data_IF_229569929232
#
_entry.id   IF_229569929232
#
_cell.length_a   1.000
_cell.length_b   1.000
_cell.length_c   1.000
_cell.angle_alpha   90.00
_cell.angle_beta   90.00
_cell.angle_gamma   90.00
#
_symmetry.space_group_name_H-M   'P 1'
#
loop_
_entity.id
_entity.type
_entity.pdbx_description
1 polymer ?
#
# COMPACT_ATOMS: atom_id res chain seq x y z
N UNK A 1 7.50 -7.89 6.20
CA UNK A 1 6.12 -7.98 5.27
C UNK A 1 6.41 -8.48 4.13
N UNK A 2 6.94 -7.70 2.99
CA UNK A 2 7.62 -7.80 1.57
C UNK A 2 7.53 -9.72 1.11
N UNK A 3 8.75 -10.40 2.05
CA UNK A 3 8.38 -12.05 1.97
C UNK A 3 7.87 -12.54 2.28
N UNK A 4 6.59 -12.01 3.27
CA UNK A 4 5.31 -13.11 3.62
C UNK A 4 4.43 -12.99 2.97
N UNK A 5 4.05 -11.73 1.87
CA UNK A 5 3.13 -11.46 1.29
C UNK A 5 3.76 -11.93 0.00
N UNK A 6 4.99 -11.76 -0.78
CA UNK A 6 5.83 -13.48 -1.98
C UNK A 6 5.58 -14.37 -1.64
N UNK A 7 5.43 -15.05 -0.45
CA UNK A 7 4.76 -16.39 0.14
C UNK A 7 3.63 -16.50 -0.26
N UNK A 8 2.80 -15.92 0.23
CA UNK A 8 1.48 -16.10 0.56
C UNK A 8 0.57 -16.16 -0.85
N UNK A 9 1.11 -14.74 -1.71
CA UNK A 9 1.23 -14.47 -3.48
C UNK A 9 1.50 -15.61 -4.30
N UNK A 10 2.35 -16.03 -4.34
CA UNK A 10 3.13 -17.52 -4.43
C UNK A 10 2.18 -18.96 -4.09
N UNK A 11 1.37 -18.91 -3.23
CA UNK A 11 0.52 -19.34 -2.60
C UNK A 11 -0.54 -19.61 -3.74
N UNK A 12 -1.10 -18.12 -3.47
CA UNK A 12 -2.34 -18.13 -4.18
C UNK A 12 -2.15 -17.64 -5.61
N UNK A 13 -1.28 -17.51 -6.35
CA UNK A 13 -1.53 -17.76 -7.98
C UNK A 13 -0.26 -18.40 -8.66
N UNK A 14 0.62 -18.70 -8.13
CA UNK A 14 1.75 -19.79 -8.75
C UNK A 14 2.58 -18.96 -8.67
N UNK A 15 4.07 -19.34 -8.65
CA UNK A 15 5.13 -19.21 -8.83
C UNK A 15 5.31 -17.90 -10.31
N UNK A 16 4.46 -18.43 -11.47
CA UNK A 16 5.05 -18.41 -12.57
C UNK A 16 4.36 -16.82 -12.86
N UNK A 17 3.16 -16.51 -11.96
CA UNK A 17 2.67 -15.15 -12.32
C UNK A 17 2.67 -14.36 -11.19
N UNK A 18 3.28 -14.61 -9.92
CA UNK A 18 3.97 -13.72 -9.07
C UNK A 18 5.10 -12.79 -10.06
N UNK A 19 5.51 -11.47 -9.70
CA UNK A 19 6.34 -10.70 -10.65
C UNK A 19 7.15 -9.84 -9.45
N UNK A 20 8.02 -9.66 -9.03
CA UNK A 20 8.50 -8.35 -8.46
C UNK A 20 8.79 -6.98 -9.55
N UNK A 21 7.63 -6.51 -8.97
CA UNK A 21 7.67 -4.59 -9.90
C UNK A 21 8.64 -3.92 -9.34
N UNK A 22 9.56 -3.44 -10.61
CA UNK A 22 10.65 -2.60 -10.14
C UNK A 22 10.07 -0.91 -9.88
N UNK A 23 11.05 -0.34 -9.01
CA UNK A 23 10.59 1.39 -8.62
C UNK A 23 9.72 2.11 -9.45
N UNK A 24 8.40 2.54 -9.15
CA UNK A 24 7.86 3.36 -10.25
C UNK A 24 7.37 4.74 -9.01
N UNK A 25 7.31 5.67 -9.54
CA UNK A 25 7.04 6.92 -10.03
C UNK A 25 5.59 7.25 -9.42
N UNK A 26 5.01 6.91 -8.60
CA UNK A 26 3.43 6.85 -8.72
C UNK A 26 3.49 7.56 -7.08
N UNK A 27 2.84 8.32 -6.82
CA UNK A 27 2.25 8.63 -5.28
C UNK A 27 0.76 7.78 -4.87
N UNK A 28 0.87 7.88 -3.75
CA UNK A 28 -0.19 7.38 -2.71
C UNK A 28 -0.09 7.30 -1.33
N UNK A 29 -0.96 7.67 -0.78
CA UNK A 29 -1.32 7.81 0.63
C UNK A 29 -0.63 6.83 1.31
N UNK A 30 -0.11 5.70 1.04
CA UNK A 30 0.69 4.69 1.45
C UNK A 30 2.06 5.04 1.81
N UNK A 31 2.17 5.89 1.10
CA UNK A 31 3.38 6.60 0.95
C UNK A 31 3.94 7.54 2.50
N UNK A 32 3.01 8.43 3.15
CA UNK A 32 2.41 8.72 4.31
C UNK A 32 2.26 7.47 5.56
N UNK A 33 2.05 6.30 5.59
CA UNK A 33 1.45 5.71 6.40
C UNK A 33 2.86 5.23 6.56
N UNK A 34 3.82 4.37 5.17
CA UNK A 34 5.20 4.13 5.42
C UNK A 34 6.58 4.82 6.17
N UNK A 35 5.94 5.94 6.45
CA UNK A 35 7.04 7.53 7.35
C UNK A 35 6.92 6.97 8.41
N UNK A 36 5.34 6.43 9.22
CA UNK A 36 5.39 5.78 10.86
C UNK A 36 5.40 4.30 11.42
N UNK A 37 5.18 3.19 10.09
CA UNK A 37 4.76 1.91 10.69
C UNK A 37 5.15 1.22 8.76
N UNK A 38 5.82 -0.11 9.79
CA UNK A 38 6.18 -1.22 8.41
C UNK A 38 4.91 -1.27 7.86
N UNK A 39 4.73 -1.06 6.32
CA UNK A 39 3.56 -1.03 5.35
C UNK A 39 3.95 -2.21 4.14
N UNK A 40 2.80 -2.01 3.60
CA UNK A 40 2.96 -3.14 2.24
C UNK A 40 1.56 -2.55 1.42
N UNK A 41 1.91 -2.12 0.32
CA UNK A 41 2.01 -1.84 -0.98
C UNK A 41 1.59 -2.61 -2.04
N UNK A 42 0.62 -3.92 -2.47
CA UNK A 42 1.09 -4.89 -3.50
C UNK A 42 0.34 -4.42 -4.60
N UNK A 43 0.62 -4.66 -5.96
CA UNK A 43 -0.57 -4.42 -6.80
C UNK A 43 -0.62 -6.17 -7.27
N UNK A 44 -1.91 -6.15 -7.41
CA UNK A 44 -2.98 -7.05 -8.17
C UNK A 44 -2.99 -6.78 -9.74
N UNK A 45 -3.37 -7.70 -10.88
CA UNK A 45 -3.23 -8.32 -12.15
C UNK A 45 -5.02 -7.83 -12.06
N UNK A 46 -5.38 -7.91 -13.47
CA UNK A 46 -7.05 -8.17 -13.64
C UNK A 46 -7.76 -6.68 -13.74
N UNK A 47 -6.95 -5.92 -14.00
CA UNK A 47 -7.16 -4.49 -15.06
C UNK A 47 -6.85 -4.09 -16.13
N UNK A 48 -7.38 -3.40 -17.01
CA UNK A 48 -7.13 -3.16 -18.60
C UNK A 48 -7.58 -1.30 -18.51
N UNK A 49 -6.93 -1.01 -19.09
CA UNK A 49 -7.02 0.13 -19.71
C UNK A 49 -6.01 1.49 -18.79
N UNK A 50 -5.40 2.96 -19.29
CA UNK A 50 -4.35 3.02 -18.27
C UNK A 50 -5.13 3.55 -17.41
N UNK A 51 -4.11 3.54 -16.13
CA UNK A 51 -4.63 4.38 -15.07
C UNK A 51 -5.38 5.70 -14.61
N UNK A 52 -5.91 5.83 -14.24
CA UNK A 52 -7.44 7.00 -14.32
C UNK A 52 -7.59 7.52 -15.29
N UNK A 53 -8.09 6.55 -16.75
CA UNK A 53 -8.80 6.65 -17.97
C UNK A 53 -10.01 6.63 -17.80
N UNK A 54 -11.22 7.02 -18.45
CA UNK A 54 -12.43 6.38 -18.62
C UNK A 54 -12.76 4.89 -18.48
N UNK A 55 -11.43 4.31 -19.53
CA UNK A 55 -11.41 3.17 -20.14
C UNK A 55 -10.72 2.24 -18.91
N UNK A 56 -10.35 2.80 -17.82
CA UNK A 56 -9.65 1.58 -17.48
C UNK A 56 -10.79 0.68 -16.37
N UNK A 57 -10.59 -0.04 -16.47
CA UNK A 57 -12.03 -1.38 -15.73
C UNK A 57 -11.31 -2.44 -15.08
N UNK A 58 -11.96 -3.17 -14.50
CA UNK A 58 -11.47 -4.56 -13.64
C UNK A 58 -12.57 -5.52 -14.76
N UNK A 59 -11.46 -6.07 -15.61
CA UNK A 59 -11.99 -7.21 -16.67
C UNK A 59 -11.69 -8.71 -16.35
N UNK A 60 -10.94 -8.76 -15.01
CA UNK A 60 -10.58 -10.15 -14.60
C UNK A 60 -11.39 -9.90 -12.75
N UNK A 61 -12.77 -10.60 -12.07
CA UNK A 61 -13.03 -10.26 -11.24
C UNK A 61 -12.09 -11.15 -9.90
N UNK A 62 -12.08 -12.27 -10.69
CA UNK A 62 -10.89 -13.17 -9.64
C UNK A 62 -9.51 -12.46 -9.72
N UNK A 63 -9.13 -12.49 -10.40
CA UNK A 63 -7.80 -11.33 -10.13
C UNK A 63 -7.66 -10.08 -9.80
N UNK A 64 -8.92 -9.69 -9.82
CA UNK A 64 -8.73 -7.96 -9.51
C UNK A 64 -9.62 -7.50 -7.78
N UNK A 65 -10.80 -9.02 -7.34
CA UNK A 65 -11.31 -8.77 -6.55
C UNK A 65 -10.77 -9.65 -5.35
N UNK A 66 -11.21 -10.99 -5.87
CA UNK A 66 -11.29 -12.36 -5.04
C UNK A 66 -9.96 -12.91 -4.52
N UNK A 67 -8.97 -12.51 -5.40
CA UNK A 67 -7.44 -12.74 -4.51
C UNK A 67 -6.66 -12.00 -4.19
N UNK A 68 -6.61 -10.42 -4.48
CA UNK A 68 -6.45 -9.74 -3.59
C UNK A 68 -7.27 -9.49 -1.75
N UNK A 69 -8.52 -9.96 -1.86
CA UNK A 69 -8.95 -10.10 -0.63
C UNK A 69 -8.48 -11.76 0.14
N UNK A 70 -8.18 -12.64 -0.22
CA UNK A 70 -7.93 -13.91 0.39
C UNK A 70 -6.30 -13.32 0.53
N UNK A 71 -5.63 -13.04 -0.41
CA UNK A 71 -4.11 -12.11 -0.10
C UNK A 71 -4.09 -11.11 1.52
N UNK A 72 -4.58 -10.73 1.44
CA UNK A 72 -5.37 -9.70 2.47
C UNK A 72 -5.27 -10.56 4.00
N UNK A 73 -6.14 -11.60 3.94
CA UNK A 73 -7.35 -12.28 4.87
C UNK A 73 -5.87 -13.36 5.67
N UNK A 74 -4.71 -13.90 4.50
CA UNK A 74 -4.33 -15.11 4.59
C UNK A 74 -2.77 -13.96 5.50
N UNK A 75 -2.48 -12.93 4.97
CA UNK A 75 -1.52 -11.94 5.09
C UNK A 75 -1.70 -11.47 7.05
N UNK A 76 -3.11 -11.66 7.14
CA UNK A 76 -3.60 -11.20 8.55
C UNK A 76 -3.61 -12.53 9.32
N UNK A 77 -4.29 -13.75 8.76
CA UNK A 77 -3.75 -14.90 9.74
C UNK A 77 -2.44 -15.33 10.13
N UNK A 78 -1.29 -14.92 8.85
CA UNK A 78 -0.01 -15.36 9.25
C UNK A 78 0.76 -14.27 10.30
N UNK A 79 0.01 -13.09 9.88
CA UNK A 79 0.69 -12.12 11.17
C UNK A 79 0.35 -12.26 12.66
N UNK A 80 -1.05 -12.95 12.71
CA UNK A 80 -1.56 -12.77 14.15
C UNK A 80 -1.44 -14.42 14.81
N UNK A 81 -0.91 -15.57 13.65
CA UNK A 81 -0.68 -17.20 14.50
C UNK A 81 0.24 -17.13 15.40
N UNK A 82 0.70 -17.70 16.32
CA UNK A 82 0.93 -18.01 17.20
C UNK A 82 1.67 -17.31 18.29
N UNK A 83 0.00 -16.24 18.66
CA UNK A 83 -0.20 -15.32 19.61
C UNK A 83 0.77 -14.08 18.56
N UNK A 84 0.55 -14.04 17.59
CA UNK A 84 1.35 -12.85 16.96
C UNK A 84 2.80 -12.44 16.47
N UNK A 85 3.16 -13.75 16.85
CA UNK A 85 4.68 -13.81 16.87
C UNK A 85 5.23 -13.08 15.79
N UNK A 86 5.19 -13.42 14.41
CA UNK A 86 5.08 -12.90 12.98
C UNK A 86 4.95 -11.39 12.91
N UNK A 87 3.74 -10.80 13.71
CA UNK A 87 3.76 -9.38 13.66
C UNK A 87 4.71 -8.54 14.53
N UNK A 88 5.11 -9.14 15.43
CA UNK A 88 5.58 -8.60 16.87
C UNK A 88 7.21 -8.40 16.38
N UNK A 89 7.43 -9.71 15.51
CA UNK A 89 8.75 -9.56 14.81
C UNK A 89 9.29 -8.55 14.26
N UNK A 90 8.09 -7.97 13.12
CA UNK A 90 7.95 -6.95 12.13
C UNK A 90 7.92 -5.58 12.40
N UNK A 91 7.36 -5.99 13.85
CA UNK A 91 7.77 -4.53 14.60
C UNK A 91 8.71 -3.83 14.97
N UNK A 92 9.00 -5.27 15.94
CA UNK A 92 10.71 -5.11 16.72
C UNK A 92 11.86 -4.28 15.65
N UNK A 93 12.05 -4.74 14.12
CA UNK A 93 12.63 -4.84 13.11
C UNK A 93 12.23 -3.48 12.43
N UNK A 94 11.36 -2.90 12.71
CA UNK A 94 11.48 -2.08 11.74
C UNK A 94 11.44 -0.98 12.46
N UNK A 95 12.13 -0.04 11.34
CA UNK A 95 12.46 1.53 11.56
C UNK A 95 12.20 2.54 10.97
N UNK A 96 10.54 2.85 11.08
CA UNK A 96 10.50 3.89 10.38
C UNK A 96 11.00 5.06 10.34
N UNK A 97 11.06 5.91 9.06
CA UNK A 97 11.57 7.17 9.04
C UNK A 97 11.24 8.32 9.64
N UNK A 98 10.75 8.04 10.46
CA UNK A 98 9.74 9.46 11.38
C UNK A 98 9.03 8.81 12.53
N UNK A 99 8.89 9.33 13.79
CA UNK A 99 7.86 9.00 14.97
C UNK A 99 6.99 9.57 14.49
N UNK A 100 5.62 8.78 14.77
CA UNK A 100 4.26 9.58 14.43
C UNK A 100 4.22 11.15 15.10
N UNK A 101 4.56 11.68 16.36
CA UNK A 101 5.28 13.00 16.66
C UNK A 101 5.51 14.04 15.58
N UNK A 102 6.73 13.46 15.27
CA UNK A 102 7.75 14.51 14.17
C UNK A 102 6.93 13.85 13.14
N UNK A 103 6.32 13.37 12.54
CA UNK A 103 5.14 13.03 11.33
C UNK A 103 4.19 14.22 11.61
N UNK A 104 3.16 13.55 12.79
CA UNK A 104 2.06 15.01 12.50
C UNK A 104 3.13 16.58 12.46
N UNK A 105 3.96 16.71 13.42
CA UNK A 105 4.58 18.35 13.17
C UNK A 105 5.20 18.54 11.74
N UNK A 106 5.76 17.61 10.77
CA UNK A 106 5.65 17.94 9.45
C UNK A 106 4.40 18.06 8.52
N UNK A 107 3.70 16.84 8.91
CA UNK A 107 2.42 17.94 8.11
C UNK A 107 1.84 19.02 8.10
N UNK A 108 1.60 18.83 9.59
CA UNK A 108 1.45 20.69 10.05
C UNK A 108 1.62 22.15 9.59
N UNK A 109 3.32 21.87 9.35
CA UNK A 109 4.18 22.60 8.63
C UNK A 109 3.99 22.73 7.08
N UNK A 110 3.22 21.60 6.32
CA UNK A 110 3.44 21.84 5.05
C UNK A 110 1.70 22.52 4.43
N UNK A 111 0.84 22.38 5.57
CA UNK A 111 -0.61 22.93 5.51
C UNK A 111 -0.41 23.85 5.04
N UNK A 112 -0.97 25.11 3.94
CA UNK A 112 -1.29 26.22 3.39
C UNK A 112 -2.84 26.69 3.33
N UNK A 113 -2.65 27.34 3.57
CA UNK A 113 -4.31 28.09 3.49
C UNK A 113 -4.60 29.34 2.54
N UNK A 114 -4.62 29.04 1.15
CA UNK A 114 -4.49 30.26 0.50
C UNK A 114 -5.87 30.72 0.13
N UNK A 115 -6.60 31.77 0.02
CA UNK A 115 -7.66 32.04 0.05
C UNK A 115 -7.69 32.81 -1.51
N UNK A 116 -8.51 32.64 -2.93
CA UNK A 116 -8.24 33.11 -3.97
C UNK A 116 -9.46 34.22 -4.22
N UNK A 117 -9.31 35.63 -3.87
CA UNK A 117 -10.29 36.15 -4.16
C UNK A 117 -10.22 36.48 -5.74
N UNK A 118 -11.52 36.09 -6.51
CA UNK A 118 -11.18 36.14 -8.05
C UNK A 118 -11.40 37.96 -8.37
N UNK A 119 -12.17 38.57 -7.16
CA UNK A 119 -13.11 39.93 -7.36
C UNK A 119 -11.80 41.00 -7.52
N UNK A 120 -10.65 40.51 -6.79
CA UNK A 120 -9.32 41.42 -6.90
C UNK A 120 -8.61 41.00 -7.77
N UNK A 121 -8.62 40.48 -9.07
CA UNK A 121 -7.28 40.06 -10.26
C UNK A 121 -8.15 40.86 -11.31
N UNK A 122 -8.11 42.74 -11.56
CA UNK A 122 -8.27 43.21 -12.89
C UNK A 122 -7.42 44.30 -13.07
#
# INVERSE_FOLDING_TARGET
>A
MSRLFERTAKGLVGQEQYRDIPHRSGSTDMGDVSQIMPSLHPYMGGAQGPGHAATFAIVDKQLGYVLPAKALAAMVVDLLADGAAGAREIVAKSKPPMTRAGYLTFQRSMARREVFDGASGG
#
